data_IF_397854266153
#
_entry.id   IF_397854266153
#
_cell.length_a   1.000
_cell.length_b   1.000
_cell.length_c   1.000
_cell.angle_alpha   90.00
_cell.angle_beta   90.00
_cell.angle_gamma   90.00
#
_symmetry.space_group_name_H-M   'P 1'
#
loop_
_entity.id
_entity.type
_entity.pdbx_description
1 polymer ?
2 water ?
#
# COMPACT_ATOMS: atom_id res chain seq x y z
N UNK A 8 -20.75 23.68 -8.71
CA UNK A 8 -20.78 22.93 -7.42
C UNK A 8 -21.34 21.52 -7.59
N UNK A 9 -22.67 21.42 -7.57
CA UNK A 9 -23.38 20.16 -7.80
C UNK A 9 -22.82 19.46 -9.03
N UNK A 10 -22.48 20.25 -10.05
CA UNK A 10 -21.73 19.80 -11.21
C UNK A 10 -20.43 19.05 -10.89
N UNK A 11 -19.60 19.60 -10.01
CA UNK A 11 -18.33 18.97 -9.71
C UNK A 11 -18.60 17.72 -8.89
N UNK A 12 -19.56 17.81 -7.97
CA UNK A 12 -19.97 16.68 -7.16
C UNK A 12 -20.36 15.54 -8.08
N UNK A 13 -21.17 15.84 -9.06
CA UNK A 13 -21.66 14.84 -9.93
C UNK A 13 -20.53 14.32 -10.77
N UNK A 14 -19.54 15.15 -10.95
CA UNK A 14 -18.42 14.80 -11.77
C UNK A 14 -17.60 13.77 -11.09
N UNK A 15 -17.46 13.91 -9.78
CA UNK A 15 -16.77 12.94 -8.98
C UNK A 15 -17.52 11.62 -8.85
N UNK A 16 -18.78 11.69 -8.45
CA UNK A 16 -19.61 10.51 -8.34
C UNK A 16 -19.50 9.66 -9.58
N UNK A 17 -19.61 10.31 -10.72
CA UNK A 17 -19.56 9.70 -12.03
C UNK A 17 -18.27 8.92 -12.28
N UNK A 18 -17.13 9.54 -11.98
CA UNK A 18 -15.81 8.96 -12.12
C UNK A 18 -15.69 7.69 -11.28
N UNK A 19 -16.16 7.76 -10.03
CA UNK A 19 -16.05 6.62 -9.14
C UNK A 19 -16.96 5.48 -9.57
N UNK A 20 -18.02 5.83 -10.31
CA UNK A 20 -19.02 4.84 -10.75
C UNK A 20 -18.45 4.03 -11.87
N UNK A 21 -17.86 4.71 -12.82
CA UNK A 21 -17.20 4.04 -13.90
C UNK A 21 -16.06 3.20 -13.31
N UNK A 22 -15.40 3.70 -12.27
CA UNK A 22 -14.36 2.91 -11.59
C UNK A 22 -14.90 1.61 -10.99
N UNK A 23 -15.88 1.72 -10.12
CA UNK A 23 -16.52 0.52 -9.61
C UNK A 23 -16.89 -0.50 -10.73
N UNK A 24 -17.59 -0.06 -11.79
CA UNK A 24 -18.00 -0.92 -12.94
C UNK A 24 -16.83 -1.64 -13.67
N UNK A 25 -15.78 -0.89 -13.98
CA UNK A 25 -14.56 -1.45 -14.56
C UNK A 25 -14.02 -2.59 -13.74
N UNK A 26 -14.07 -2.43 -12.42
CA UNK A 26 -13.47 -3.37 -11.49
C UNK A 26 -14.39 -4.55 -11.23
N UNK A 27 -15.70 -4.31 -11.35
CA UNK A 27 -16.64 -5.41 -11.30
C UNK A 27 -16.29 -6.40 -12.44
N UNK A 28 -16.23 -5.90 -13.67
CA UNK A 28 -15.90 -6.76 -14.81
C UNK A 28 -14.50 -7.33 -14.67
N UNK A 29 -13.54 -6.42 -14.62
CA UNK A 29 -12.10 -6.72 -14.57
C UNK A 29 -11.69 -7.68 -13.48
N UNK A 30 -12.21 -7.50 -12.26
CA UNK A 30 -11.79 -8.39 -11.17
C UNK A 30 -12.42 -9.76 -11.24
N UNK A 31 -13.60 -9.83 -11.86
CA UNK A 31 -14.23 -11.12 -12.21
C UNK A 31 -13.37 -11.90 -13.22
N UNK A 32 -12.88 -11.23 -14.28
CA UNK A 32 -12.01 -11.88 -15.29
C UNK A 32 -10.70 -12.36 -14.68
N UNK A 33 -10.03 -11.50 -13.90
CA UNK A 33 -8.84 -11.85 -13.09
C UNK A 33 -9.14 -13.11 -12.32
N UNK A 34 -10.37 -13.18 -11.80
CA UNK A 34 -10.81 -14.36 -11.05
C UNK A 34 -10.99 -15.62 -11.91
N UNK A 35 -11.28 -15.50 -13.18
CA UNK A 35 -11.48 -16.67 -14.00
C UNK A 35 -10.17 -17.20 -14.47
N UNK A 36 -9.21 -16.30 -14.51
CA UNK A 36 -7.89 -16.58 -15.00
C UNK A 36 -6.88 -16.89 -13.92
N UNK A 37 -7.31 -17.29 -12.74
CA UNK A 37 -6.34 -17.64 -11.72
C UNK A 37 -6.48 -19.09 -11.27
N UNK A 38 -5.46 -19.88 -11.49
CA UNK A 38 -5.48 -21.24 -10.96
C UNK A 38 -5.44 -21.24 -9.41
N UNK A 39 -4.75 -20.29 -8.80
CA UNK A 39 -4.60 -20.29 -7.33
C UNK A 39 -5.91 -19.90 -6.63
N UNK A 40 -6.45 -20.80 -5.78
CA UNK A 40 -7.80 -20.66 -5.25
C UNK A 40 -7.94 -19.58 -4.19
N UNK A 41 -6.87 -19.29 -3.46
CA UNK A 41 -6.88 -18.18 -2.49
C UNK A 41 -6.93 -16.82 -3.20
N UNK A 42 -6.17 -16.68 -4.30
CA UNK A 42 -6.17 -15.47 -5.11
C UNK A 42 -7.40 -15.27 -5.99
N UNK A 43 -8.07 -16.37 -6.37
CA UNK A 43 -9.38 -16.32 -7.06
C UNK A 43 -10.40 -15.70 -6.15
N UNK A 44 -10.49 -16.24 -4.93
CA UNK A 44 -11.49 -15.85 -3.95
C UNK A 44 -11.40 -14.37 -3.60
N UNK A 45 -10.20 -13.80 -3.69
CA UNK A 45 -9.93 -12.42 -3.29
C UNK A 45 -10.32 -11.46 -4.40
N UNK A 46 -9.99 -11.86 -5.63
CA UNK A 46 -10.43 -11.17 -6.84
C UNK A 46 -11.93 -11.21 -6.99
N UNK A 47 -12.54 -12.25 -6.47
CA UNK A 47 -13.96 -12.42 -6.60
C UNK A 47 -14.67 -11.57 -5.54
N UNK A 48 -14.16 -11.54 -4.31
CA UNK A 48 -14.75 -10.70 -3.27
C UNK A 48 -14.65 -9.20 -3.67
N UNK A 49 -13.50 -8.81 -4.22
CA UNK A 49 -13.31 -7.43 -4.70
C UNK A 49 -14.28 -7.14 -5.86
N UNK A 50 -14.35 -8.01 -6.86
CA UNK A 50 -15.39 -7.91 -7.90
C UNK A 50 -16.78 -7.56 -7.36
N UNK A 51 -17.24 -8.36 -6.40
CA UNK A 51 -18.55 -8.29 -5.80
C UNK A 51 -18.76 -6.96 -5.06
N UNK A 52 -17.72 -6.52 -4.35
CA UNK A 52 -17.75 -5.29 -3.56
C UNK A 52 -17.71 -4.03 -4.47
N UNK A 53 -17.15 -4.13 -5.67
CA UNK A 53 -17.18 -3.01 -6.61
C UNK A 53 -18.60 -2.86 -7.07
N UNK A 54 -19.24 -4.01 -7.36
CA UNK A 54 -20.65 -4.09 -7.77
C UNK A 54 -21.56 -3.37 -6.77
N UNK A 55 -21.42 -3.69 -5.49
CA UNK A 55 -22.13 -2.95 -4.43
C UNK A 55 -21.82 -1.46 -4.41
N UNK A 56 -20.55 -1.12 -4.63
CA UNK A 56 -20.10 0.27 -4.65
C UNK A 56 -20.82 1.06 -5.73
N UNK A 57 -20.78 0.49 -6.94
CA UNK A 57 -21.59 0.95 -8.09
C UNK A 57 -23.10 1.22 -7.80
N UNK A 58 -23.80 0.31 -7.11
CA UNK A 58 -25.24 0.44 -6.85
C UNK A 58 -25.45 1.63 -5.97
N UNK A 59 -24.60 1.74 -4.95
CA UNK A 59 -24.68 2.84 -4.01
C UNK A 59 -24.33 4.18 -4.66
N UNK A 60 -23.39 4.18 -5.60
CA UNK A 60 -23.00 5.43 -6.25
C UNK A 60 -23.96 5.78 -7.38
N UNK A 61 -24.82 4.85 -7.73
CA UNK A 61 -25.81 5.18 -8.76
C UNK A 61 -27.10 5.74 -8.15
N UNK A 62 -27.49 5.26 -6.98
CA UNK A 62 -28.66 5.84 -6.31
C UNK A 62 -28.42 7.34 -6.16
N UNK A 63 -27.38 7.68 -5.41
CA UNK A 63 -26.95 9.07 -5.13
C UNK A 63 -26.80 9.94 -6.41
N UNK A 64 -26.27 9.39 -7.52
CA UNK A 64 -26.19 10.11 -8.82
C UNK A 64 -27.59 10.40 -9.41
N UNK A 65 -28.50 9.44 -9.29
CA UNK A 65 -29.85 9.63 -9.77
C UNK A 65 -30.60 10.57 -8.81
N UNK A 66 -30.45 10.33 -7.51
CA UNK A 66 -31.01 11.26 -6.51
C UNK A 66 -30.63 12.69 -6.84
N UNK A 67 -29.34 12.97 -7.13
CA UNK A 67 -28.91 14.37 -7.36
C UNK A 67 -29.23 14.95 -8.76
N UNK A 68 -29.82 14.15 -9.65
CA UNK A 68 -30.26 14.67 -10.93
C UNK A 68 -29.49 14.17 -12.14
N UNK A 69 -28.49 13.33 -11.89
CA UNK A 69 -27.59 12.88 -12.94
C UNK A 69 -28.10 11.74 -13.79
N UNK A 70 -27.44 11.55 -14.92
CA UNK A 70 -27.65 10.40 -15.78
C UNK A 70 -26.30 9.69 -15.87
N UNK A 71 -26.27 8.41 -15.49
CA UNK A 71 -25.12 7.47 -15.59
C UNK A 71 -25.09 6.61 -16.87
N UNK A 97 0.31 -16.16 -15.49
CA UNK A 97 -0.37 -16.00 -14.22
C UNK A 97 0.27 -14.96 -13.31
N UNK A 98 1.58 -14.87 -13.32
CA UNK A 98 2.26 -13.74 -12.76
C UNK A 98 1.83 -12.52 -13.54
N UNK A 99 1.93 -12.59 -14.85
CA UNK A 99 1.46 -11.53 -15.72
C UNK A 99 0.06 -11.09 -15.40
N UNK A 100 -0.78 -12.03 -15.01
CA UNK A 100 -2.13 -11.75 -14.67
C UNK A 100 -2.25 -11.00 -13.36
N UNK A 101 -1.34 -11.26 -12.45
CA UNK A 101 -1.36 -10.64 -11.17
C UNK A 101 -0.90 -9.23 -11.28
N UNK A 102 0.09 -9.02 -12.10
CA UNK A 102 0.57 -7.68 -12.32
C UNK A 102 -0.48 -6.71 -12.85
N UNK A 103 -1.29 -7.13 -13.82
CA UNK A 103 -2.30 -6.23 -14.37
C UNK A 103 -3.47 -6.00 -13.40
N UNK A 104 -3.84 -7.05 -12.66
CA UNK A 104 -4.95 -6.97 -11.74
C UNK A 104 -4.60 -6.11 -10.56
N UNK A 105 -3.35 -6.24 -10.10
CA UNK A 105 -2.85 -5.37 -9.04
C UNK A 105 -2.77 -3.94 -9.54
N UNK A 106 -2.29 -3.72 -10.78
CA UNK A 106 -2.42 -2.37 -11.43
C UNK A 106 -3.83 -1.80 -11.30
N UNK A 107 -4.82 -2.64 -11.57
CA UNK A 107 -6.22 -2.24 -11.55
C UNK A 107 -6.69 -1.83 -10.18
N UNK A 108 -6.17 -2.47 -9.14
CA UNK A 108 -6.47 -2.13 -7.76
C UNK A 108 -5.88 -0.76 -7.37
N UNK A 109 -4.64 -0.52 -7.78
CA UNK A 109 -3.95 0.74 -7.54
C UNK A 109 -4.61 1.94 -8.26
N UNK A 110 -4.92 1.74 -9.54
CA UNK A 110 -5.82 2.70 -10.17
C UNK A 110 -7.07 2.96 -9.29
N UNK A 111 -7.77 1.93 -8.74
CA UNK A 111 -8.97 2.21 -7.89
C UNK A 111 -8.63 3.12 -6.72
N UNK A 112 -7.66 2.70 -5.91
CA UNK A 112 -7.13 3.46 -4.78
C UNK A 112 -6.87 4.92 -5.11
N UNK A 113 -6.15 5.16 -6.20
CA UNK A 113 -5.81 6.53 -6.60
C UNK A 113 -7.04 7.38 -6.92
N UNK A 114 -8.00 6.81 -7.66
CA UNK A 114 -9.23 7.53 -8.02
C UNK A 114 -10.02 7.91 -6.75
N UNK A 115 -10.08 7.01 -5.75
CA UNK A 115 -10.71 7.31 -4.46
C UNK A 115 -9.99 8.37 -3.58
N UNK A 116 -8.65 8.27 -3.45
CA UNK A 116 -7.81 9.32 -2.85
C UNK A 116 -8.06 10.71 -3.45
N UNK A 117 -8.01 10.81 -4.79
CA UNK A 117 -8.26 12.10 -5.47
C UNK A 117 -9.65 12.62 -5.11
N UNK A 118 -10.63 11.71 -5.13
CA UNK A 118 -12.01 12.02 -4.81
C UNK A 118 -12.17 12.53 -3.38
N UNK A 119 -11.41 11.95 -2.45
CA UNK A 119 -11.46 12.39 -1.07
C UNK A 119 -10.80 13.76 -0.79
N UNK A 120 -9.86 14.18 -1.65
CA UNK A 120 -9.33 15.55 -1.69
C UNK A 120 -10.38 16.65 -1.87
N UNK A 121 -11.42 16.40 -2.67
CA UNK A 121 -12.38 17.45 -2.99
C UNK A 121 -13.31 17.74 -1.82
N UNK A 122 -13.85 18.97 -1.76
CA UNK A 122 -14.83 19.35 -0.73
C UNK A 122 -16.22 19.00 -1.21
N UNK A 123 -16.95 18.23 -0.39
CA UNK A 123 -18.23 17.66 -0.81
C UNK A 123 -19.19 17.56 0.37
N UNK A 124 -20.48 17.54 0.08
CA UNK A 124 -21.49 17.34 1.09
C UNK A 124 -21.08 16.29 2.08
N UNK A 125 -21.36 16.56 3.34
CA UNK A 125 -20.88 15.72 4.40
C UNK A 125 -21.25 14.30 4.14
N UNK A 126 -22.52 14.11 3.86
CA UNK A 126 -23.08 12.83 3.58
C UNK A 126 -22.31 12.06 2.49
N UNK A 127 -21.99 12.72 1.40
CA UNK A 127 -21.28 12.08 0.30
C UNK A 127 -19.86 11.66 0.67
N UNK A 128 -19.11 12.54 1.29
CA UNK A 128 -17.78 12.20 1.86
C UNK A 128 -17.79 10.87 2.64
N UNK A 129 -18.73 10.70 3.57
CA UNK A 129 -18.80 9.48 4.36
C UNK A 129 -18.89 8.18 3.57
N UNK A 130 -19.71 8.19 2.52
CA UNK A 130 -19.87 7.06 1.62
C UNK A 130 -18.53 6.70 0.93
N UNK A 131 -17.83 7.72 0.44
CA UNK A 131 -16.63 7.52 -0.36
C UNK A 131 -15.49 7.03 0.55
N UNK A 132 -15.39 7.68 1.73
CA UNK A 132 -14.52 7.25 2.82
C UNK A 132 -14.71 5.77 3.09
N UNK A 133 -15.94 5.37 3.37
CA UNK A 133 -16.21 3.99 3.70
C UNK A 133 -15.87 3.01 2.54
N UNK A 134 -16.10 3.44 1.29
CA UNK A 134 -15.83 2.61 0.11
C UNK A 134 -14.33 2.48 -0.07
N UNK A 135 -13.64 3.58 0.20
CA UNK A 135 -12.18 3.65 0.22
C UNK A 135 -11.60 2.60 1.20
N UNK A 136 -12.19 2.48 2.40
CA UNK A 136 -11.68 1.48 3.34
C UNK A 136 -11.74 0.10 2.73
N UNK A 137 -12.79 -0.15 1.96
CA UNK A 137 -12.96 -1.44 1.35
C UNK A 137 -11.88 -1.65 0.31
N UNK A 138 -11.70 -0.68 -0.58
CA UNK A 138 -10.68 -0.70 -1.63
C UNK A 138 -9.29 -1.07 -1.11
N UNK A 139 -8.88 -0.40 -0.01
CA UNK A 139 -7.62 -0.71 0.72
C UNK A 139 -7.52 -2.12 1.32
N UNK A 140 -8.60 -2.59 1.96
CA UNK A 140 -8.58 -3.93 2.54
C UNK A 140 -8.30 -4.97 1.50
N UNK A 141 -8.96 -4.86 0.34
CA UNK A 141 -8.75 -5.84 -0.71
C UNK A 141 -7.35 -5.80 -1.30
N UNK A 142 -6.79 -4.60 -1.51
CA UNK A 142 -5.42 -4.52 -2.02
C UNK A 142 -4.44 -5.02 -0.98
N UNK A 143 -4.62 -4.61 0.27
CA UNK A 143 -3.84 -5.16 1.37
C UNK A 143 -3.84 -6.70 1.39
N UNK A 144 -5.01 -7.31 1.13
CA UNK A 144 -5.13 -8.78 1.01
C UNK A 144 -4.29 -9.41 -0.14
N UNK A 145 -4.50 -8.94 -1.36
CA UNK A 145 -3.80 -9.51 -2.52
C UNK A 145 -2.29 -9.31 -2.41
N UNK A 146 -1.89 -8.20 -1.80
CA UNK A 146 -0.47 -7.85 -1.66
C UNK A 146 0.11 -8.81 -0.62
N UNK A 147 -0.64 -9.02 0.46
CA UNK A 147 -0.28 -10.03 1.44
C UNK A 147 -0.10 -11.45 0.83
N UNK A 148 -0.97 -11.80 -0.12
CA UNK A 148 -0.95 -13.13 -0.75
C UNK A 148 0.17 -13.29 -1.74
N UNK A 149 0.52 -12.18 -2.39
CA UNK A 149 1.63 -12.19 -3.33
C UNK A 149 2.95 -12.39 -2.58
N UNK A 150 3.07 -11.74 -1.40
CA UNK A 150 4.20 -11.87 -0.49
C UNK A 150 4.46 -13.32 -0.02
N UNK A 151 3.41 -14.04 0.38
CA UNK A 151 3.58 -15.43 0.81
C UNK A 151 4.04 -16.39 -0.31
N UNK A 152 4.06 -15.94 -1.56
CA UNK A 152 4.49 -16.79 -2.70
C UNK A 152 5.88 -16.36 -3.12
N UNK A 153 6.41 -15.34 -2.43
CA UNK A 153 7.75 -14.86 -2.71
C UNK A 153 8.81 -15.60 -1.89
N UNK B 8 7.53 2.44 30.12
CA UNK B 8 8.53 1.41 30.55
C UNK B 8 9.77 1.32 29.63
N UNK B 9 10.94 1.27 30.24
CA UNK B 9 12.23 1.30 29.53
C UNK B 9 12.59 0.03 28.75
N UNK B 10 12.22 -1.12 29.28
CA UNK B 10 12.42 -2.39 28.61
C UNK B 10 11.69 -2.43 27.31
N UNK B 11 10.44 -2.01 27.34
CA UNK B 11 9.56 -2.15 26.19
C UNK B 11 10.09 -1.23 25.11
N UNK B 12 10.23 0.04 25.46
CA UNK B 12 10.77 1.04 24.58
C UNK B 12 12.01 0.52 23.87
N UNK B 13 12.91 -0.08 24.65
CA UNK B 13 14.15 -0.65 24.12
C UNK B 13 13.91 -1.83 23.19
N UNK B 14 12.85 -2.60 23.45
CA UNK B 14 12.53 -3.76 22.64
C UNK B 14 12.08 -3.30 21.28
N UNK B 15 11.25 -2.26 21.29
CA UNK B 15 10.76 -1.71 20.03
C UNK B 15 11.90 -1.12 19.18
N UNK B 16 12.76 -0.34 19.81
CA UNK B 16 13.84 0.32 19.10
C UNK B 16 14.76 -0.74 18.47
N UNK B 17 15.02 -1.80 19.24
CA UNK B 17 15.87 -2.90 18.80
C UNK B 17 15.25 -3.67 17.66
N UNK B 18 13.94 -3.89 17.73
CA UNK B 18 13.22 -4.49 16.66
C UNK B 18 13.38 -3.67 15.34
N UNK B 19 13.10 -2.37 15.42
CA UNK B 19 13.19 -1.51 14.23
C UNK B 19 14.61 -1.34 13.74
N UNK B 20 15.55 -1.40 14.68
CA UNK B 20 16.97 -1.28 14.37
C UNK B 20 17.46 -2.48 13.51
N UNK B 21 17.09 -3.70 13.88
CA UNK B 21 17.45 -4.90 13.12
C UNK B 21 16.70 -4.88 11.79
N UNK B 22 15.45 -4.38 11.79
CA UNK B 22 14.74 -4.09 10.54
C UNK B 22 15.55 -3.15 9.65
N UNK B 23 15.85 -1.95 10.12
CA UNK B 23 16.61 -1.04 9.28
C UNK B 23 17.83 -1.75 8.70
N UNK B 24 18.63 -2.40 9.56
CA UNK B 24 19.93 -2.97 9.21
C UNK B 24 19.82 -4.07 8.15
N UNK B 25 18.79 -4.90 8.26
CA UNK B 25 18.40 -5.89 7.23
C UNK B 25 18.05 -5.28 5.90
N UNK B 26 17.27 -4.19 5.99
CA UNK B 26 16.86 -3.41 4.83
C UNK B 26 18.07 -2.80 4.13
N UNK B 27 19.05 -2.34 4.91
CA UNK B 27 20.25 -1.76 4.31
C UNK B 27 20.91 -2.79 3.39
N UNK B 28 21.15 -3.98 3.92
CA UNK B 28 21.80 -5.01 3.17
C UNK B 28 20.88 -5.54 2.08
N UNK B 29 19.67 -5.92 2.48
CA UNK B 29 18.61 -6.46 1.59
C UNK B 29 18.44 -5.68 0.30
N UNK B 30 18.27 -4.37 0.45
CA UNK B 30 17.89 -3.52 -0.68
C UNK B 30 19.05 -3.10 -1.51
N UNK B 31 20.25 -3.16 -0.95
CA UNK B 31 21.47 -3.08 -1.75
C UNK B 31 21.53 -4.35 -2.60
N UNK B 32 21.29 -5.52 -2.02
CA UNK B 32 21.37 -6.76 -2.81
C UNK B 32 20.39 -6.64 -3.97
N UNK B 33 19.14 -6.33 -3.64
CA UNK B 33 18.08 -6.11 -4.62
C UNK B 33 18.52 -5.22 -5.77
N UNK B 34 19.16 -4.10 -5.47
CA UNK B 34 19.57 -3.15 -6.49
C UNK B 34 20.70 -3.64 -7.41
N UNK B 35 21.57 -4.53 -6.93
CA UNK B 35 22.64 -5.10 -7.76
C UNK B 35 22.07 -6.15 -8.70
N UNK B 36 21.12 -6.91 -8.15
CA UNK B 36 20.47 -8.05 -8.80
C UNK B 36 19.35 -7.61 -9.72
N UNK B 37 19.31 -6.34 -10.13
CA UNK B 37 18.19 -5.84 -10.97
C UNK B 37 18.69 -5.09 -12.19
N UNK B 38 18.11 -5.39 -13.35
CA UNK B 38 18.58 -4.81 -14.61
C UNK B 38 18.06 -3.40 -14.89
N UNK B 39 16.76 -3.19 -14.71
CA UNK B 39 16.13 -1.90 -14.98
C UNK B 39 16.54 -0.80 -14.00
N UNK B 40 17.03 0.35 -14.53
CA UNK B 40 17.71 1.40 -13.75
C UNK B 40 16.84 2.24 -12.81
N UNK B 41 15.57 2.46 -13.18
CA UNK B 41 14.63 3.16 -12.28
C UNK B 41 14.36 2.30 -11.04
N UNK B 42 14.17 1.00 -11.24
CA UNK B 42 14.03 0.03 -10.15
C UNK B 42 15.31 -0.21 -9.30
N UNK B 43 16.48 -0.22 -9.95
CA UNK B 43 17.76 -0.25 -9.24
C UNK B 43 17.86 0.92 -8.29
N UNK B 44 17.60 2.12 -8.80
CA UNK B 44 17.83 3.35 -8.10
C UNK B 44 16.87 3.54 -6.92
N UNK B 45 15.63 3.08 -7.07
CA UNK B 45 14.65 3.04 -6.01
C UNK B 45 15.12 2.16 -4.84
N UNK B 46 15.68 1.01 -5.18
CA UNK B 46 16.18 0.07 -4.20
C UNK B 46 17.36 0.67 -3.43
N UNK B 47 18.25 1.37 -4.15
CA UNK B 47 19.47 1.98 -3.61
C UNK B 47 19.09 3.06 -2.58
N UNK B 48 18.18 3.92 -2.94
CA UNK B 48 17.70 4.94 -2.06
C UNK B 48 17.15 4.34 -0.79
N UNK B 49 16.30 3.35 -0.92
CA UNK B 49 15.67 2.75 0.20
C UNK B 49 16.72 2.21 1.14
N UNK B 50 17.68 1.50 0.59
CA UNK B 50 18.82 1.02 1.33
C UNK B 50 19.55 2.09 2.11
N UNK B 51 19.75 3.23 1.49
CA UNK B 51 20.52 4.33 2.08
C UNK B 51 19.70 5.02 3.19
N UNK B 52 18.38 5.09 3.02
CA UNK B 52 17.51 5.59 4.09
C UNK B 52 17.34 4.58 5.22
N UNK B 53 17.63 3.30 4.93
CA UNK B 53 17.61 2.25 5.94
C UNK B 53 18.87 2.41 6.79
N UNK B 54 20.01 2.65 6.14
CA UNK B 54 21.24 3.05 6.85
C UNK B 54 21.02 4.26 7.81
N UNK B 55 20.48 5.34 7.26
CA UNK B 55 20.28 6.56 8.06
C UNK B 55 19.48 6.28 9.33
N UNK B 56 18.31 5.69 9.16
CA UNK B 56 17.40 5.40 10.27
C UNK B 56 18.01 4.45 11.32
N UNK B 57 18.76 3.45 10.85
CA UNK B 57 19.59 2.60 11.71
C UNK B 57 20.54 3.42 12.59
N UNK B 58 21.23 4.43 12.02
CA UNK B 58 22.18 5.25 12.79
C UNK B 58 21.39 5.99 13.86
N UNK B 59 20.20 6.44 13.48
CA UNK B 59 19.39 7.28 14.34
C UNK B 59 18.81 6.49 15.52
N UNK B 60 18.46 5.25 15.28
CA UNK B 60 17.81 4.45 16.29
C UNK B 60 18.83 3.96 17.25
N UNK B 61 20.01 3.71 16.72
CA UNK B 61 21.13 3.26 17.51
C UNK B 61 21.64 4.31 18.45
N UNK B 62 21.58 5.55 18.05
CA UNK B 62 21.91 6.62 18.95
C UNK B 62 20.98 6.64 20.14
N UNK B 63 19.69 6.55 19.91
CA UNK B 63 18.68 6.65 20.97
C UNK B 63 18.83 5.48 21.91
N UNK B 64 19.18 4.32 21.33
CA UNK B 64 19.31 3.10 22.10
C UNK B 64 20.42 3.26 23.14
N UNK B 65 21.59 3.72 22.67
CA UNK B 65 22.76 4.04 23.49
C UNK B 65 22.50 5.09 24.59
N UNK B 66 21.88 6.21 24.24
CA UNK B 66 21.50 7.22 25.24
C UNK B 66 20.59 6.67 26.32
N UNK B 67 19.88 5.60 26.03
CA UNK B 67 18.93 5.05 26.99
C UNK B 67 19.49 3.95 27.88
N UNK B 68 20.67 3.43 27.53
CA UNK B 68 21.35 2.46 28.37
C UNK B 68 21.58 1.12 27.70
N UNK B 69 21.06 0.97 26.49
CA UNK B 69 20.89 -0.34 25.88
C UNK B 69 22.05 -0.80 25.02
N UNK B 70 21.98 -2.07 24.61
CA UNK B 70 22.99 -2.66 23.73
C UNK B 70 22.33 -3.23 22.45
N UNK B 71 22.62 -2.62 21.31
CA UNK B 71 22.05 -3.07 20.03
C UNK B 71 22.28 -4.56 19.80
N UNK B 96 16.39 -14.22 -13.07
CA UNK B 96 14.94 -14.10 -13.13
C UNK B 96 14.45 -12.85 -12.44
N UNK B 97 14.16 -11.82 -13.19
CA UNK B 97 13.77 -10.52 -12.66
C UNK B 97 12.60 -10.52 -11.69
N UNK B 98 11.50 -11.09 -12.12
CA UNK B 98 10.23 -11.02 -11.45
C UNK B 98 10.29 -11.72 -10.13
N UNK B 99 10.92 -12.86 -10.09
CA UNK B 99 11.30 -13.48 -8.82
C UNK B 99 12.08 -12.52 -7.89
N UNK B 100 13.08 -11.81 -8.43
CA UNK B 100 13.89 -10.85 -7.65
C UNK B 100 13.00 -9.71 -7.16
N UNK B 101 12.13 -9.20 -8.04
CA UNK B 101 11.16 -8.15 -7.70
C UNK B 101 10.25 -8.56 -6.55
N UNK B 102 9.61 -9.70 -6.71
CA UNK B 102 8.68 -10.24 -5.75
C UNK B 102 9.30 -10.35 -4.35
N UNK B 103 10.55 -10.81 -4.27
CA UNK B 103 11.23 -10.89 -2.98
C UNK B 103 11.49 -9.52 -2.42
N UNK B 104 11.97 -8.61 -3.26
CA UNK B 104 12.31 -7.24 -2.86
C UNK B 104 11.08 -6.47 -2.33
N UNK B 105 9.94 -6.63 -2.99
CA UNK B 105 8.72 -5.98 -2.48
C UNK B 105 8.24 -6.57 -1.14
N UNK B 106 8.38 -7.88 -0.96
CA UNK B 106 8.06 -8.52 0.32
C UNK B 106 8.82 -7.85 1.47
N UNK B 107 10.13 -7.63 1.26
CA UNK B 107 10.98 -6.87 2.17
C UNK B 107 10.47 -5.48 2.58
N UNK B 108 9.88 -4.76 1.63
CA UNK B 108 9.32 -3.43 1.93
C UNK B 108 8.09 -3.57 2.82
N UNK B 109 7.23 -4.53 2.49
CA UNK B 109 6.06 -4.86 3.29
C UNK B 109 6.36 -5.25 4.72
N UNK B 110 7.39 -6.06 4.89
CA UNK B 110 7.86 -6.40 6.22
C UNK B 110 8.17 -5.10 6.97
N UNK B 111 8.94 -4.21 6.33
CA UNK B 111 9.34 -2.91 6.91
C UNK B 111 8.14 -2.11 7.41
N UNK B 112 7.19 -1.83 6.52
CA UNK B 112 5.91 -1.20 6.85
C UNK B 112 5.17 -1.84 8.00
N UNK B 113 5.08 -3.16 7.98
CA UNK B 113 4.45 -3.84 9.13
C UNK B 113 5.15 -3.60 10.48
N UNK B 114 6.47 -3.69 10.48
CA UNK B 114 7.23 -3.50 11.71
C UNK B 114 7.01 -2.11 12.30
N UNK B 115 7.11 -1.12 11.42
CA UNK B 115 6.84 0.27 11.79
C UNK B 115 5.39 0.44 12.20
N UNK B 116 4.46 -0.11 11.44
CA UNK B 116 3.08 -0.09 11.86
C UNK B 116 2.91 -0.54 13.31
N UNK B 117 3.51 -1.68 13.67
CA UNK B 117 3.36 -2.29 15.00
C UNK B 117 3.98 -1.42 16.13
N UNK B 118 5.18 -0.90 15.86
CA UNK B 118 5.83 0.03 16.77
C UNK B 118 4.98 1.28 17.05
N UNK B 119 4.27 1.74 16.02
CA UNK B 119 3.57 3.01 16.13
C UNK B 119 2.31 2.94 16.99
N UNK B 120 1.78 1.74 17.17
CA UNK B 120 0.60 1.49 17.98
C UNK B 120 0.95 1.59 19.48
N UNK B 121 2.15 1.09 19.82
CA UNK B 121 2.70 1.11 21.18
C UNK B 121 2.92 2.51 21.78
N UNK B 122 2.78 2.59 23.09
CA UNK B 122 2.82 3.87 23.81
C UNK B 122 4.24 4.19 24.27
N UNK B 123 4.83 5.17 23.59
CA UNK B 123 6.19 5.54 23.80
C UNK B 123 6.26 6.95 24.38
N UNK B 124 7.48 7.40 24.73
CA UNK B 124 7.61 8.82 25.08
C UNK B 124 7.47 9.67 23.80
N UNK B 125 7.14 10.96 23.96
CA UNK B 125 6.69 11.75 22.83
C UNK B 125 7.70 11.81 21.68
N UNK B 126 8.95 12.17 22.01
CA UNK B 126 10.01 12.44 21.03
C UNK B 126 10.38 11.18 20.21
N UNK B 127 10.22 10.01 20.83
CA UNK B 127 10.61 8.71 20.25
C UNK B 127 9.56 8.28 19.24
N UNK B 128 8.29 8.45 19.62
CA UNK B 128 7.20 8.29 18.68
C UNK B 128 7.44 9.16 17.42
N UNK B 129 7.84 10.42 17.62
CA UNK B 129 8.01 11.30 16.48
C UNK B 129 9.04 10.81 15.46
N UNK B 130 10.18 10.37 15.95
CA UNK B 130 11.25 9.79 15.15
C UNK B 130 10.72 8.65 14.28
N UNK B 131 9.89 7.81 14.89
CA UNK B 131 9.44 6.55 14.30
C UNK B 131 8.41 6.82 13.21
N UNK B 132 7.47 7.70 13.56
CA UNK B 132 6.52 8.27 12.63
C UNK B 132 7.19 8.87 11.43
N UNK B 133 8.30 9.60 11.62
CA UNK B 133 8.96 10.22 10.50
C UNK B 133 9.63 9.17 9.56
N UNK B 134 10.27 8.18 10.18
CA UNK B 134 10.90 7.08 9.46
C UNK B 134 9.85 6.26 8.71
N UNK B 135 8.70 6.03 9.37
CA UNK B 135 7.61 5.27 8.76
C UNK B 135 7.23 5.93 7.44
N UNK B 136 7.07 7.26 7.48
CA UNK B 136 6.77 8.01 6.28
C UNK B 136 7.71 7.70 5.12
N UNK B 137 9.02 7.64 5.38
CA UNK B 137 9.97 7.32 4.32
C UNK B 137 9.78 5.90 3.79
N UNK B 138 9.54 4.94 4.69
CA UNK B 138 9.18 3.58 4.32
C UNK B 138 8.02 3.57 3.30
N UNK B 139 6.96 4.33 3.60
CA UNK B 139 5.80 4.48 2.71
C UNK B 139 6.14 5.02 1.32
N UNK B 140 6.88 6.12 1.29
CA UNK B 140 7.26 6.77 0.04
C UNK B 140 8.05 5.83 -0.90
N UNK B 141 8.98 5.09 -0.35
CA UNK B 141 9.77 4.20 -1.18
C UNK B 141 8.96 3.03 -1.71
N UNK B 142 8.13 2.40 -0.86
CA UNK B 142 7.25 1.36 -1.32
C UNK B 142 6.32 1.86 -2.40
N UNK B 143 5.65 3.00 -2.21
CA UNK B 143 4.78 3.57 -3.26
C UNK B 143 5.47 3.81 -4.62
N UNK B 144 6.77 4.11 -4.57
CA UNK B 144 7.54 4.34 -5.77
C UNK B 144 7.72 3.06 -6.56
N UNK B 145 8.06 1.99 -5.86
CA UNK B 145 8.26 0.69 -6.48
C UNK B 145 6.90 0.15 -6.97
N UNK B 146 5.86 0.33 -6.17
CA UNK B 146 4.52 -0.15 -6.54
C UNK B 146 4.11 0.54 -7.86
N UNK B 147 4.33 1.84 -7.98
CA UNK B 147 3.96 2.53 -9.24
C UNK B 147 4.83 2.19 -10.48
N UNK B 148 6.11 1.86 -10.23
CA UNK B 148 7.02 1.41 -11.28
C UNK B 148 6.61 0.03 -11.83
N UNK B 149 6.34 -0.91 -10.93
CA UNK B 149 5.74 -2.19 -11.33
C UNK B 149 4.45 -1.97 -12.16
N UNK B 150 3.56 -1.11 -11.66
CA UNK B 150 2.29 -0.84 -12.36
C UNK B 150 2.53 -0.43 -13.79
N UNK B 151 3.63 0.29 -14.03
CA UNK B 151 3.93 0.85 -15.36
C UNK B 151 4.63 -0.14 -16.28
N UNK B 152 4.97 -1.31 -15.76
CA UNK B 152 5.49 -2.40 -16.55
C UNK B 152 4.43 -3.52 -16.72
N UNK B 153 3.21 -3.27 -16.25
CA UNK B 153 2.17 -4.30 -16.33
C UNK B 153 1.22 -4.06 -17.52
#
# INVERSE_FOLDING_TARGET
GSHMNQTNLDDTLDVLNDLLQTSKDGEAGFHACAEDLRDPQLKAAMLEQSRDCAAAADELERIVLELGGKPKDSTSFAGDLHRRWVDLKSLVTGKDEEAVLNECERGEDVAKHRYQAALEKSLPAEIHQVIERQYQGVLRHHDRVRALRDARA
GSHMNQTNLDDTLDVLNDLLQTSKDGEAGFHACAEDLRDPQLKAAMLEQSRDCAAAADELERIVLELGGKPKDSTSFAGDLHRRWVDLKSLVTGKDEEAVLNECERGEDVAKHRYQAALEKSLPAEIHQVIERQYQGVLRHHDRVRALRDARA
#
